data_IF_191023866885
#
_entry.id   IF_191023866885
#
_cell.length_a   1.000
_cell.length_b   1.000
_cell.length_c   1.000
_cell.angle_alpha   90.00
_cell.angle_beta   90.00
_cell.angle_gamma   90.00
#
_symmetry.space_group_name_H-M   'P 1'
#
loop_
_entity.id
_entity.type
_entity.pdbx_description
1 polymer ?
#
# COMPACT_ATOMS: atom_id res chain seq x y z
N UNK A 1 37.36 0.66 16.79
CA UNK A 1 36.19 0.17 16.91
C UNK A 1 35.15 0.09 16.69
N UNK A 2 34.67 -0.72 15.60
CA UNK A 2 32.98 -0.36 14.94
C UNK A 2 32.59 -1.88 15.62
N UNK A 3 31.85 -1.37 16.61
CA UNK A 3 30.37 -2.59 16.97
C UNK A 3 29.21 -2.22 15.93
N UNK A 4 28.59 -3.52 15.47
CA UNK A 4 27.05 -3.59 15.08
C UNK A 4 26.46 -2.75 13.91
N UNK A 5 26.17 -3.51 12.69
CA UNK A 5 25.40 -4.81 12.36
C UNK A 5 24.52 -4.80 13.45
N UNK A 6 23.45 -4.20 13.36
CA UNK A 6 22.00 -4.86 13.74
C UNK A 6 20.84 -4.21 12.75
N UNK A 7 20.30 -4.54 12.00
CA UNK A 7 18.64 -4.66 11.51
C UNK A 7 18.02 -3.74 11.80
N UNK A 8 17.34 -3.82 10.83
CA UNK A 8 15.67 -3.60 10.32
C UNK A 8 14.91 -2.61 11.50
N UNK A 9 13.84 -1.48 10.49
CA UNK A 9 12.59 -1.77 10.93
C UNK A 9 12.21 -1.06 10.19
N UNK A 10 11.25 -1.43 9.01
CA UNK A 10 10.17 -1.11 8.59
C UNK A 10 9.71 0.54 8.85
N UNK A 11 9.83 1.34 7.12
CA UNK A 11 8.95 2.51 6.93
C UNK A 11 7.47 1.94 7.32
N UNK A 12 6.97 1.86 8.47
CA UNK A 12 5.55 2.38 8.40
C UNK A 12 4.73 2.96 7.73
N UNK A 13 4.84 2.32 6.11
CA UNK A 13 3.67 3.42 5.15
C UNK A 13 2.15 2.97 6.02
N UNK A 14 1.98 4.39 6.57
CA UNK A 14 0.55 4.48 6.89
C UNK A 14 -0.56 4.63 6.09
N UNK A 15 -0.73 2.86 5.44
CA UNK A 15 -1.98 2.37 4.33
C UNK A 15 -2.94 3.18 4.98
N UNK A 16 -3.47 4.46 4.16
CA UNK A 16 -4.54 4.73 3.69
C UNK A 16 -5.33 3.93 2.78
N UNK A 17 -5.92 3.54 3.19
CA UNK A 17 -6.96 2.02 2.07
C UNK A 17 -8.32 3.06 1.77
N UNK A 18 -8.75 2.65 0.81
CA UNK A 18 -10.10 3.81 0.56
C UNK A 18 -10.67 2.51 -0.20
N UNK A 19 -12.07 2.89 -0.23
CA UNK A 19 -13.16 1.74 -1.01
C UNK A 19 -12.74 1.62 -2.59
N UNK A 20 -12.80 1.34 -3.35
CA UNK A 20 -13.20 0.68 -4.78
C UNK A 20 -14.77 1.09 -5.29
N UNK A 21 -14.80 2.32 -5.96
CA UNK A 21 -15.69 2.90 -6.20
C UNK A 21 -16.60 1.65 -7.38
N UNK A 22 -15.90 0.81 -8.55
CA UNK A 22 -16.30 -0.18 -9.40
C UNK A 22 -16.49 -1.46 -8.20
N UNK A 23 -15.86 -1.63 -7.18
CA UNK A 23 -16.76 -3.36 -6.74
C UNK A 23 -16.63 -3.21 -5.23
N UNK A 24 -16.89 -2.09 -4.75
CA UNK A 24 -16.53 -1.73 -3.25
C UNK A 24 -16.16 -2.12 -2.41
N UNK A 25 -14.58 -2.92 -2.71
CA UNK A 25 -13.62 -3.45 -1.87
C UNK A 25 -12.28 -2.66 -1.66
N UNK A 26 -12.19 -2.64 0.01
CA UNK A 26 -10.96 -1.73 0.91
C UNK A 26 -9.82 -2.22 -0.55
N UNK A 27 -9.09 -1.39 -0.60
CA UNK A 27 -8.02 -1.40 -1.48
C UNK A 27 -6.90 -0.13 -0.89
N UNK A 28 -5.37 -0.50 -0.95
CA UNK A 28 -4.75 0.63 -0.52
C UNK A 28 -4.85 2.07 -1.68
N UNK A 29 -4.50 3.37 -0.62
CA UNK A 29 -4.98 4.20 -1.68
C UNK A 29 -3.77 4.32 -2.61
N UNK A 30 -2.68 3.90 -2.01
CA UNK A 30 -1.48 4.07 -3.24
C UNK A 30 -1.52 3.02 -4.23
N UNK A 31 -2.80 2.17 -4.32
CA UNK A 31 -2.81 1.25 -5.64
C UNK A 31 -3.59 1.94 -6.43
N UNK A 32 -3.00 2.42 -7.31
CA UNK A 32 -3.12 2.86 -9.09
C UNK A 32 -4.63 2.10 -9.64
N UNK A 33 -4.57 0.54 -9.43
CA UNK A 33 -5.40 -0.08 -9.75
C UNK A 33 -6.12 -0.83 -9.00
N UNK A 34 -7.11 -1.44 -9.06
CA UNK A 34 -7.80 -2.64 -7.72
C UNK A 34 -6.98 -3.76 -8.08
N UNK A 35 -6.79 -4.23 -7.32
CA UNK A 35 -6.46 -5.88 -7.72
C UNK A 35 -7.18 -6.86 -7.51
N UNK A 36 -8.56 -6.70 -6.94
CA UNK A 36 -9.60 -7.50 -7.07
C UNK A 36 -10.79 -6.90 -8.48
N UNK A 37 -10.75 -6.38 -8.83
CA UNK A 37 -11.76 -5.79 -10.03
C UNK A 37 -10.99 -5.55 -11.44
N UNK A 38 -9.90 -5.24 -11.20
CA UNK A 38 -9.12 -4.58 -12.58
C UNK A 38 -9.33 -2.88 -12.51
N UNK A 39 -9.99 -2.07 -12.15
CA UNK A 39 -10.09 -0.98 -12.10
C UNK A 39 -8.91 -0.28 -11.74
N UNK A 40 -8.64 0.88 -12.92
CA UNK A 40 -7.43 1.61 -12.95
C UNK A 40 -8.32 3.21 -12.68
N UNK A 41 -7.11 3.91 -11.57
CA UNK A 41 -7.86 4.71 -11.06
C UNK A 41 -6.75 6.09 -10.97
N UNK A 42 -5.67 5.93 -12.02
CA UNK A 42 -5.09 6.81 -12.84
C UNK A 42 -5.63 7.17 -13.43
N UNK A 43 -6.82 8.15 -13.37
CA UNK A 43 -7.27 9.06 -14.76
C UNK A 43 -7.68 10.42 -14.34
#
# INVERSE_FOLDING_TARGET
>A
PEPSFYEKKAAGEEKKDRICPSCGRSIPFDAKVCPYCGKNFEE
#
